data_IF_593881662285
#
_entry.id   IF_593881662285
#
_cell.length_a   1.000
_cell.length_b   1.000
_cell.length_c   1.000
_cell.angle_alpha   90.00
_cell.angle_beta   90.00
_cell.angle_gamma   90.00
#
_symmetry.space_group_name_H-M   'P 1'
#
loop_
_entity.id
_entity.type
_entity.pdbx_description
1 polymer ?
#
# COMPACT_ATOMS: atom_id res chain seq x y z
N UNK A 1 -15.81 -15.40 44.28
CA UNK A 1 -15.36 -14.02 44.63
C UNK A 1 -13.78 -13.74 43.78
N UNK A 2 -14.32 -12.81 42.73
CA UNK A 2 -13.11 -12.82 42.17
C UNK A 2 -11.27 -12.50 42.43
N UNK A 3 -10.24 -12.97 42.41
CA UNK A 3 -9.58 -12.36 42.47
C UNK A 3 -9.26 -12.19 40.97
N UNK A 4 -9.00 -10.38 41.00
CA UNK A 4 -8.67 -10.17 39.31
C UNK A 4 -6.91 -10.32 39.52
N UNK A 5 -6.32 -10.37 38.74
CA UNK A 5 -5.40 -10.43 37.98
C UNK A 5 -5.34 -9.51 37.02
N UNK A 6 -4.90 -8.21 37.73
CA UNK A 6 -4.86 -7.01 36.56
C UNK A 6 -3.96 -7.81 35.75
N UNK A 7 -3.86 -6.99 34.21
CA UNK A 7 -3.03 -7.64 33.29
C UNK A 7 -1.96 -6.43 33.11
N UNK A 8 -0.80 -7.27 32.40
CA UNK A 8 0.36 -6.98 32.47
C UNK A 8 1.07 -5.39 32.12
N UNK A 9 1.71 -4.73 32.90
CA UNK A 9 2.22 -3.35 32.70
C UNK A 9 2.76 -2.74 31.75
N UNK A 10 2.60 -3.13 30.70
CA UNK A 10 3.27 -3.28 28.99
C UNK A 10 2.38 -2.31 28.29
N UNK A 11 0.73 -1.56 28.31
CA UNK A 11 0.26 -0.79 27.25
C UNK A 11 0.38 0.37 28.79
N UNK A 12 1.08 0.52 29.26
CA UNK A 12 1.26 2.20 29.04
C UNK A 12 0.66 3.13 27.82
N UNK A 13 -0.20 4.40 28.03
CA UNK A 13 -0.66 4.91 27.04
C UNK A 13 0.78 5.34 25.86
N UNK A 14 0.69 4.06 24.10
CA UNK A 14 1.28 4.71 23.63
C UNK A 14 0.49 5.63 22.97
N UNK A 15 1.57 6.82 22.24
CA UNK A 15 1.31 7.49 21.81
C UNK A 15 0.80 7.31 20.33
N UNK A 16 -0.23 7.75 20.30
CA UNK A 16 -1.57 7.11 19.54
C UNK A 16 -1.03 6.42 17.98
N UNK A 17 -0.39 5.58 17.91
CA UNK A 17 0.40 4.72 16.77
C UNK A 17 -1.27 4.14 16.51
N UNK A 18 -1.59 4.78 14.84
CA UNK A 18 -2.69 3.80 14.31
C UNK A 18 -1.97 2.31 14.91
N UNK A 19 -3.24 1.61 14.93
CA UNK A 19 -3.02 -0.13 15.01
C UNK A 19 -4.10 -0.42 13.76
N UNK A 20 -3.32 -1.62 12.77
CA UNK A 20 -4.27 -2.47 11.60
C UNK A 20 -4.02 -3.86 11.70
N UNK A 21 -4.62 -4.66 10.98
CA UNK A 21 -4.66 -6.12 10.84
C UNK A 21 -3.31 -6.18 10.20
N UNK A 22 -2.50 -6.96 10.98
CA UNK A 22 -1.07 -7.97 10.83
C UNK A 22 -1.41 -8.45 9.22
N UNK A 23 -0.91 -7.92 8.14
CA UNK A 23 -0.62 -9.06 7.45
C UNK A 23 0.45 -10.57 7.52
N UNK A 24 1.32 -10.11 8.10
CA UNK A 24 1.76 -10.91 8.57
C UNK A 24 1.54 -12.06 9.63
N UNK A 25 0.68 -11.33 10.48
CA UNK A 25 0.20 -12.25 12.09
C UNK A 25 -0.94 -12.61 11.39
N UNK A 26 -1.58 -12.39 10.69
CA UNK A 26 -2.66 -13.14 9.68
C UNK A 26 -1.96 -14.54 9.06
N UNK A 27 -1.18 -14.47 8.44
CA UNK A 27 -0.58 -15.94 7.68
C UNK A 27 0.60 -16.41 8.14
N UNK A 28 1.00 -16.09 8.92
CA UNK A 28 2.00 -17.30 9.87
C UNK A 28 0.72 -17.93 10.78
N UNK A 29 -0.77 -17.55 11.53
CA UNK A 29 -1.78 -18.35 11.95
C UNK A 29 -2.32 -18.93 10.96
N UNK A 30 -2.81 -18.39 9.42
CA UNK A 30 -3.58 -19.27 8.70
C UNK A 30 -2.49 -20.49 7.98
N UNK A 31 -0.92 -20.11 8.14
CA UNK A 31 0.03 -21.44 7.92
C UNK A 31 0.57 -22.44 8.96
N UNK A 32 -0.20 -21.90 10.02
CA UNK A 32 0.55 -22.73 11.21
C UNK A 32 -1.15 -23.57 11.30
N UNK A 33 -2.17 -23.51 11.28
CA UNK A 33 -3.36 -24.57 9.95
C UNK A 33 -3.08 -25.57 9.36
N UNK A 34 -1.98 -25.18 8.20
CA UNK A 34 -1.54 -26.14 7.00
C UNK A 34 -0.50 -26.95 7.34
N UNK A 35 -0.22 -26.69 9.10
CA UNK A 35 1.22 -27.78 8.54
C UNK A 35 0.50 -29.46 8.94
N UNK A 36 -1.15 -29.68 9.04
CA UNK A 36 -1.21 -30.45 9.21
C UNK A 36 -1.56 -31.41 7.67
N UNK A 37 -1.98 -32.37 7.80
CA UNK A 37 -2.30 -33.98 6.57
C UNK A 37 -2.77 -33.25 4.76
N UNK A 38 -3.38 -32.29 4.96
CA UNK A 38 -4.18 -31.13 4.00
C UNK A 38 -4.30 -29.68 4.39
N UNK A 39 -2.99 -28.59 4.02
CA UNK A 39 -3.38 -27.02 4.31
C UNK A 39 -4.38 -26.71 3.74
N UNK A 40 -5.08 -25.04 3.97
CA UNK A 40 -5.76 -24.74 3.54
C UNK A 40 -4.90 -24.07 1.83
N UNK A 41 -5.83 -23.84 0.62
CA UNK A 41 -5.40 -23.82 -0.64
C UNK A 41 -4.59 -22.75 -0.87
N UNK A 42 -4.17 -22.23 -1.72
CA UNK A 42 -3.61 -20.43 -1.90
C UNK A 42 -4.73 -19.70 -1.89
N UNK A 43 -5.69 -19.82 -2.65
CA UNK A 43 -7.13 -19.26 -3.11
C UNK A 43 -7.84 -19.26 -2.00
N UNK A 44 -8.20 -20.27 -0.96
CA UNK A 44 -8.43 -20.35 0.59
C UNK A 44 -8.07 -19.32 1.29
N UNK A 45 -6.43 -19.03 1.39
CA UNK A 45 -5.84 -18.47 2.33
C UNK A 45 -5.66 -16.93 1.87
N UNK A 46 -5.74 -16.66 0.54
CA UNK A 46 -6.19 -15.36 -0.09
C UNK A 46 -7.30 -14.73 -0.05
N UNK A 47 -8.42 -15.40 0.22
CA UNK A 47 -9.93 -15.17 0.37
C UNK A 47 -9.93 -14.73 1.94
N UNK A 48 -9.35 -15.36 2.51
CA UNK A 48 -9.36 -15.57 4.53
C UNK A 48 -8.56 -14.25 4.62
N UNK A 49 -7.48 -13.76 3.97
CA UNK A 49 -6.72 -12.54 4.08
C UNK A 49 -6.96 -11.39 3.99
N UNK A 50 -8.18 -11.46 2.37
CA UNK A 50 -8.87 -10.18 1.91
C UNK A 50 -9.83 -10.22 3.11
N UNK A 51 -10.72 -11.21 3.63
CA UNK A 51 -12.33 -11.06 4.70
C UNK A 51 -11.52 -10.23 5.90
N UNK A 52 -10.19 -10.91 6.26
CA UNK A 52 -9.11 -10.21 7.34
C UNK A 52 -9.45 -8.80 7.29
N UNK A 53 -8.56 -8.48 6.21
CA UNK A 53 -8.46 -6.83 5.99
C UNK A 53 -9.46 -6.16 5.54
N UNK A 54 -10.78 -6.35 5.17
CA UNK A 54 -11.76 -5.88 4.77
C UNK A 54 -13.03 -5.56 6.16
N UNK A 55 -12.60 -6.62 6.66
CA UNK A 55 -13.17 -6.82 8.58
C UNK A 55 -12.49 -5.42 9.36
N UNK A 56 -11.59 -5.64 9.10
CA UNK A 56 -10.27 -4.64 10.30
C UNK A 56 -10.73 -3.46 9.64
N UNK A 57 -10.92 -3.05 8.22
CA UNK A 57 -11.39 -1.93 7.90
C UNK A 57 -12.65 -1.14 8.48
N UNK A 58 -13.36 -1.89 8.26
CA UNK A 58 -14.98 -1.78 8.89
C UNK A 58 -15.24 -1.51 10.63
N UNK A 59 -14.15 -2.67 11.16
CA UNK A 59 -13.83 -2.30 12.24
C UNK A 59 -13.31 -1.42 13.00
N UNK A 60 -12.12 -1.12 12.12
CA UNK A 60 -11.53 0.57 12.51
C UNK A 60 -12.71 1.98 12.07
N UNK A 61 -13.47 1.71 11.28
CA UNK A 61 -14.65 2.61 11.06
C UNK A 61 -15.58 2.87 12.06
N UNK A 62 -16.26 1.84 12.92
CA UNK A 62 -16.84 1.88 13.97
C UNK A 62 -15.53 2.30 15.06
N UNK A 63 -14.81 2.02 15.10
CA UNK A 63 -13.58 2.54 16.12
C UNK A 63 -13.63 4.07 16.69
N UNK A 64 -13.68 5.04 15.13
CA UNK A 64 -14.13 6.05 15.31
C UNK A 64 -12.96 6.88 16.19
N UNK A 65 -11.43 6.46 15.62
CA UNK A 65 -10.05 6.99 16.35
C UNK A 65 -10.49 7.48 17.56
N UNK A 66 -11.30 6.92 18.17
CA UNK A 66 -11.52 6.89 19.25
C UNK A 66 -10.17 6.71 20.76
N UNK A 67 -9.64 7.35 21.06
CA UNK A 67 -8.52 7.21 22.13
C UNK A 67 -9.11 6.46 22.99
N UNK A 68 -8.12 5.40 23.51
CA UNK A 68 -8.38 4.52 24.96
C UNK A 68 -9.56 2.88 24.59
N UNK A 69 -10.14 3.14 23.28
CA UNK A 69 -10.68 1.82 23.19
C UNK A 69 -10.09 1.03 22.87
N UNK A 70 -9.99 -0.52 23.65
CA UNK A 70 -9.01 -1.57 23.76
C UNK A 70 -9.53 -2.28 21.96
N UNK A 71 -8.61 -2.26 21.05
CA UNK A 71 -9.17 -2.42 19.60
C UNK A 71 -9.76 -4.48 19.94
N UNK A 72 -8.94 -4.70 20.71
CA UNK A 72 -9.64 -6.82 20.40
C UNK A 72 -10.09 -6.61 21.19
N UNK A 73 -11.45 -5.88 22.24
CA UNK A 73 -12.62 -5.85 23.03
C UNK A 73 -13.89 -5.18 21.60
N UNK A 74 -13.76 -5.05 19.86
CA UNK A 74 -14.16 -4.52 19.67
C UNK A 74 -15.03 -5.87 18.65
N UNK A 75 -16.35 -5.72 19.14
CA UNK A 75 -16.97 -6.99 18.37
C UNK A 75 -16.59 -6.41 16.40
N UNK A 76 -16.61 -7.17 16.14
CA UNK A 76 -16.12 -6.96 14.55
C UNK A 76 -17.43 -7.51 13.55
N UNK A 77 -18.37 -6.85 13.50
CA UNK A 77 -19.39 -6.82 13.12
C UNK A 77 -20.10 -6.56 11.43
N UNK A 78 -19.83 -7.50 10.26
CA UNK A 78 -20.19 -7.84 8.61
C UNK A 78 -21.12 -8.81 8.90
N UNK A 79 -22.32 -8.79 8.57
CA UNK A 79 -22.77 -9.58 7.69
C UNK A 79 -22.03 -10.29 6.32
N UNK A 80 -22.36 -11.79 6.49
CA UNK A 80 -21.30 -12.50 5.20
C UNK A 80 -21.63 -12.02 3.72
N UNK A 81 -23.08 -11.54 3.54
CA UNK A 81 -23.45 -10.96 2.16
C UNK A 81 -22.82 -9.48 2.02
N UNK A 82 -22.49 -8.90 3.31
CA UNK A 82 -22.13 -7.51 2.96
C UNK A 82 -20.31 -7.90 2.33
N UNK A 83 -19.84 -8.16 3.37
CA UNK A 83 -18.50 -8.66 2.93
C UNK A 83 -18.24 -9.12 1.88
N UNK A 84 -19.02 -10.27 1.24
CA UNK A 84 -18.98 -10.74 -0.25
C UNK A 84 -19.30 -9.48 -1.02
N UNK A 85 -20.09 -8.81 -1.16
CA UNK A 85 -20.41 -7.79 -1.60
C UNK A 85 -18.66 -6.86 -1.87
N UNK A 86 -18.47 -6.27 -0.38
CA UNK A 86 -17.37 -5.38 -0.73
C UNK A 86 -15.96 -6.27 -1.18
N UNK A 87 -16.10 -7.45 -0.80
CA UNK A 87 -14.88 -8.33 -1.60
C UNK A 87 -14.95 -9.07 -3.03
N UNK A 88 -16.24 -8.94 -3.57
CA UNK A 88 -16.25 -9.55 -4.39
C UNK A 88 -16.22 -11.13 -4.45
N UNK A 89 -16.53 -11.69 -3.48
CA UNK A 89 -16.48 -13.22 -3.08
C UNK A 89 -17.92 -13.93 -3.23
N UNK A 90 -18.06 -14.84 -3.41
CA UNK A 90 -19.31 -15.63 -3.30
C UNK A 90 -19.52 -15.77 -1.56
N UNK A 91 -20.77 -15.55 -1.03
CA UNK A 91 -20.79 -15.39 0.08
C UNK A 91 -20.33 -17.13 0.91
N UNK A 92 -20.60 -18.11 -0.37
CA UNK A 92 -19.98 -19.46 0.60
C UNK A 92 -18.17 -19.46 0.98
N UNK A 93 -17.62 -18.81 -0.42
CA UNK A 93 -16.37 -18.57 0.00
C UNK A 93 -15.84 -17.35 1.43
N UNK A 94 -16.67 -16.53 1.53
CA UNK A 94 -16.87 -15.55 2.57
C UNK A 94 -16.86 -16.13 4.14
N UNK A 95 -17.96 -17.38 3.71
CA UNK A 95 -18.11 -18.37 5.45
C UNK A 95 -17.08 -18.77 5.45
N UNK A 96 -16.58 -19.96 4.24
CA UNK A 96 -15.55 -20.91 4.77
C UNK A 96 -14.04 -20.09 4.76
N UNK A 97 -13.74 -18.56 4.56
CA UNK A 97 -12.88 -17.60 4.95
C UNK A 97 -12.98 -17.03 6.55
N UNK A 98 -14.16 -16.74 6.95
CA UNK A 98 -14.30 -16.78 8.35
C UNK A 98 -13.84 -18.21 8.97
N UNK A 99 -14.38 -19.00 8.65
CA UNK A 99 -14.18 -20.60 9.23
C UNK A 99 -12.76 -20.79 9.41
N UNK A 100 -11.94 -20.40 8.28
CA UNK A 100 -10.52 -20.44 8.37
C UNK A 100 -9.61 -20.05 9.56
N UNK A 101 -10.26 -18.49 9.46
CA UNK A 101 -9.99 -17.73 10.15
C UNK A 101 -10.09 -17.95 11.47
N UNK A 102 -11.06 -18.05 11.99
CA UNK A 102 -11.39 -18.72 13.87
C UNK A 102 -10.90 -20.01 13.90
N UNK A 103 -10.55 -20.54 13.22
CA UNK A 103 -9.93 -22.18 13.26
C UNK A 103 -8.51 -21.41 13.33
N UNK A 104 -7.77 -20.63 12.50
CA UNK A 104 -6.25 -20.04 12.91
C UNK A 104 -5.97 -19.04 14.01
N UNK A 105 -7.23 -18.91 14.59
CA UNK A 105 -7.21 -18.39 15.96
C UNK A 105 -6.74 -16.84 15.62
N UNK A 106 -7.24 -16.28 14.10
CA UNK A 106 -7.47 -14.58 13.93
C UNK A 106 -8.55 -14.03 14.19
N UNK A 107 -9.56 -14.88 14.55
CA UNK A 107 -10.97 -14.40 15.02
C UNK A 107 -11.31 -15.30 15.95
N UNK A 108 -11.89 -14.62 17.03
CA UNK A 108 -12.28 -15.31 18.29
C UNK A 108 -14.07 -14.92 18.18
N UNK A 109 -14.70 -16.08 18.40
CA UNK A 109 -16.02 -16.13 18.38
C UNK A 109 -16.92 -15.86 19.65
N UNK A 110 -16.86 -14.95 20.09
CA UNK A 110 -17.91 -14.15 21.46
C UNK A 110 -18.94 -14.05 21.32
N UNK A 111 -19.89 -14.96 21.73
CA UNK A 111 -21.59 -14.72 21.49
C UNK A 111 -22.33 -13.96 20.59
N UNK A 112 -21.41 -14.91 19.42
CA UNK A 112 -21.74 -14.86 18.01
C UNK A 112 -21.32 -13.48 17.00
N UNK A 113 -20.75 -12.95 17.99
CA UNK A 113 -19.76 -12.01 17.11
C UNK A 113 -18.13 -12.36 17.13
N UNK A 114 -17.78 -12.07 15.88
CA UNK A 114 -16.31 -12.41 15.96
C UNK A 114 -15.56 -10.85 16.86
N UNK A 115 -14.08 -10.99 16.99
CA UNK A 115 -13.53 -10.50 17.61
C UNK A 115 -11.93 -10.48 16.81
N UNK A 116 -10.97 -9.82 16.34
CA UNK A 116 -9.74 -9.82 16.03
C UNK A 116 -8.56 -10.71 17.19
N UNK A 117 -8.02 -12.10 17.52
CA UNK A 117 -7.56 -12.27 18.35
C UNK A 117 -6.21 -11.13 18.86
N UNK A 118 -5.97 -10.92 20.14
CA UNK A 118 -4.69 -10.75 20.75
C UNK A 118 -3.20 -10.83 19.86
N UNK A 119 -2.36 -9.75 19.64
CA UNK A 119 -1.93 -9.77 18.51
C UNK A 119 -1.48 -9.59 17.18
N UNK A 120 -3.02 -10.11 16.37
CA UNK A 120 -3.91 -9.99 15.75
C UNK A 120 -2.99 -8.05 14.40
N UNK A 121 -3.13 -7.61 15.48
CA UNK A 121 -3.32 -6.09 15.18
C UNK A 121 -1.85 -6.15 15.31
N UNK A 122 -0.64 -4.78 14.39
CA UNK A 122 0.03 -4.49 14.80
C UNK A 122 -0.09 -2.81 14.48
N UNK A 123 1.33 -1.73 14.90
CA UNK A 123 1.60 -0.71 14.26
C UNK A 123 1.60 -1.39 12.89
N UNK A 124 1.01 -0.06 12.24
CA UNK A 124 0.79 0.37 11.27
C UNK A 124 2.08 0.92 10.77
N UNK A 125 2.93 0.40 9.02
CA UNK A 125 3.64 1.05 9.06
C UNK A 125 3.40 2.31 7.84
N UNK A 126 4.03 2.28 6.73
CA UNK A 126 4.10 3.42 5.83
C UNK A 126 2.47 2.87 5.20
N UNK A 127 2.15 1.48 4.89
CA UNK A 127 0.46 1.26 4.59
C UNK A 127 -0.25 1.70 5.17
N UNK A 128 -0.55 2.02 6.53
CA UNK A 128 -1.09 2.76 7.56
C UNK A 128 -1.45 4.03 7.23
N UNK A 129 -0.96 4.82 6.45
CA UNK A 129 -0.66 6.40 5.80
C UNK A 129 -2.09 6.41 5.02
N UNK A 130 -2.60 4.88 4.11
CA UNK A 130 -3.60 4.88 3.13
C UNK A 130 -5.01 4.94 3.86
N UNK A 131 -5.81 5.85 3.51
CA UNK A 131 -7.46 5.44 4.26
C UNK A 131 -8.01 4.50 3.53
N UNK A 132 -7.76 3.14 3.52
CA UNK A 132 -8.36 2.09 3.57
C UNK A 132 -9.97 2.38 3.64
N UNK A 133 -10.51 2.77 4.10
CA UNK A 133 -12.33 2.56 4.18
C UNK A 133 -12.26 3.46 2.66
N UNK A 134 -11.86 4.68 2.15
CA UNK A 134 -11.85 5.06 0.93
C UNK A 134 -11.45 3.94 -0.14
N UNK A 135 -10.50 3.21 -0.04
CA UNK A 135 -9.65 2.25 -1.26
C UNK A 135 -10.62 1.33 -1.61
N UNK A 136 -10.88 0.63 0.00
CA UNK A 136 -12.15 -0.69 -0.42
C UNK A 136 -13.64 -0.45 -0.38
N UNK A 137 -13.83 0.94 -0.27
CA UNK A 137 -15.15 1.19 -1.23
C UNK A 137 -15.47 1.60 -2.50
N UNK A 138 -13.83 2.12 -3.32
CA UNK A 138 -13.62 2.18 -4.82
C UNK A 138 -13.59 1.11 -5.09
N UNK A 139 -13.20 0.06 -4.57
CA UNK A 139 -12.26 -1.15 -5.23
C UNK A 139 -13.66 -2.45 -5.04
N UNK A 140 -14.94 -1.74 -4.66
CA UNK A 140 -15.59 -2.64 -4.10
C UNK A 140 -16.37 -3.62 -4.91
N UNK A 141 -16.00 -5.05 -4.76
CA UNK A 141 -16.53 -6.17 -5.54
C UNK A 141 -14.88 -6.69 -6.49
N UNK A 142 -14.04 -5.96 -6.10
CA UNK A 142 -12.82 -6.22 -6.66
C UNK A 142 -11.55 -6.55 -5.82
N UNK A 143 -11.89 -7.56 -5.04
CA UNK A 143 -11.26 -8.20 -4.08
C UNK A 143 -9.28 -8.27 -4.42
N UNK A 144 -9.21 -8.94 -6.13
CA UNK A 144 -8.14 -8.76 -6.44
C UNK A 144 -7.50 -7.48 -6.41
N UNK A 145 -8.02 -6.38 -6.99
CA UNK A 145 -7.44 -5.45 -7.04
C UNK A 145 -7.25 -4.39 -5.57
N UNK A 146 -7.95 -4.82 -4.10
CA UNK A 146 -7.87 -4.80 -2.84
C UNK A 146 -6.68 -5.03 -2.95
N UNK A 147 -6.07 -6.55 -2.84
CA UNK A 147 -4.94 -7.43 -2.56
C UNK A 147 -3.78 -6.55 -3.31
N UNK A 148 -3.94 -6.29 -4.39
CA UNK A 148 -2.83 -6.10 -5.09
C UNK A 148 -2.59 -4.58 -4.82
N UNK A 149 -3.47 -3.63 -4.25
CA UNK A 149 -2.54 -2.35 -3.77
C UNK A 149 -2.33 -2.51 -2.20
N UNK A 150 -2.72 -3.34 -1.76
CA UNK A 150 -1.68 -4.44 -0.05
C UNK A 150 -1.03 -4.18 -0.24
N UNK A 151 -0.37 -5.07 -1.70
CA UNK A 151 0.93 -5.22 -2.18
C UNK A 151 2.11 -4.33 -1.92
N UNK A 152 1.33 -3.29 -2.88
CA UNK A 152 2.24 -2.55 -3.53
C UNK A 152 2.34 -1.51 -2.34
N UNK A 153 1.04 -1.35 -1.24
CA UNK A 153 1.08 -0.44 -0.04
C UNK A 153 2.54 -0.94 0.88
N UNK A 154 2.40 -2.18 0.91
CA UNK A 154 3.89 -2.80 1.23
C UNK A 154 4.81 -2.97 0.57
N UNK A 155 5.21 -2.82 -0.58
CA UNK A 155 5.91 -2.94 -1.60
C UNK A 155 6.86 -1.72 -1.66
N UNK A 156 5.94 -0.57 -1.82
CA UNK A 156 6.61 0.47 -1.99
C UNK A 156 7.08 1.82 -0.63
N UNK A 157 8.29 0.89 -0.49
CA UNK A 157 9.30 1.76 0.52
C UNK A 157 9.77 2.83 -0.35
N UNK A 158 9.04 4.16 0.07
CA UNK A 158 9.57 5.78 -0.18
C UNK A 158 8.53 6.52 0.43
N UNK A 159 9.05 7.52 0.52
CA UNK A 159 8.36 8.71 1.15
C UNK A 159 6.57 8.62 0.34
N UNK A 160 5.84 8.95 1.23
CA UNK A 160 4.11 9.03 1.13
C UNK A 160 3.97 9.93 -0.79
N UNK A 161 5.37 10.54 -1.03
CA UNK A 161 4.88 11.18 -2.74
C UNK A 161 5.52 10.93 -3.85
N UNK A 162 6.03 9.63 -3.50
CA UNK A 162 7.67 9.22 -4.35
C UNK A 162 7.10 8.31 -5.10
N UNK A 163 7.20 8.14 -6.08
CA UNK A 163 7.20 7.23 -7.35
C UNK A 163 8.00 5.96 -7.03
N UNK A 164 7.38 5.09 -7.10
CA UNK A 164 8.10 3.58 -6.84
C UNK A 164 8.48 2.57 -7.81
N UNK A 165 9.31 1.97 -7.74
CA UNK A 165 9.79 0.79 -9.02
C UNK A 165 8.63 -0.61 -8.25
N UNK A 166 7.88 -0.93 -8.58
CA UNK A 166 7.32 -2.03 -7.84
C UNK A 166 6.78 -3.08 -8.74
N UNK A 167 8.05 -3.98 -8.55
CA UNK A 167 7.96 -5.54 -9.79
C UNK A 167 7.04 -6.35 -9.84
N UNK A 168 6.30 -6.47 -10.88
CA UNK A 168 4.53 -7.20 -10.95
C UNK A 168 5.14 -8.60 -10.58
N UNK A 169 6.66 -9.07 -10.66
CA UNK A 169 7.18 -10.51 -9.96
C UNK A 169 6.95 -10.61 -8.37
N UNK A 170 7.30 -9.54 -7.65
CA UNK A 170 7.21 -9.13 -6.29
C UNK A 170 5.71 -8.99 -5.88
N UNK A 171 4.80 -8.28 -6.53
CA UNK A 171 3.52 -8.22 -6.32
C UNK A 171 2.48 -10.00 -6.25
N UNK A 172 3.24 -10.38 -7.36
CA UNK A 172 2.99 -12.05 -8.07
C UNK A 172 3.09 -12.72 -6.63
N UNK A 173 4.58 -12.49 -5.69
CA UNK A 173 4.96 -12.86 -4.79
C UNK A 173 4.21 -12.87 -3.68
N UNK A 174 4.19 -12.09 -3.79
CA UNK A 174 3.04 -11.28 -2.11
C UNK A 174 1.54 -11.63 -1.90
N UNK A 175 0.82 -11.97 -3.23
CA UNK A 175 -0.64 -11.98 -3.39
C UNK A 175 -0.63 -13.42 -4.41
N UNK A 176 -0.38 -13.95 -4.73
CA UNK A 176 0.03 -15.34 -5.23
C UNK A 176 -0.90 -15.26 -6.67
N UNK A 177 -1.13 -14.36 -7.20
CA UNK A 177 -1.66 -14.22 -8.68
C UNK A 177 -0.91 -13.74 -9.75
N UNK A 178 -0.89 -14.12 -11.34
CA UNK A 178 -0.42 -14.51 -12.35
C UNK A 178 -0.34 -12.49 -12.57
N UNK A 179 1.08 -12.66 -14.08
CA UNK A 179 1.02 -11.03 -14.18
C UNK A 179 -0.07 -10.55 -14.79
N UNK A 180 -1.16 -11.08 -15.74
CA UNK A 180 -2.31 -10.89 -16.52
C UNK A 180 -3.24 -10.12 -15.10
N UNK A 181 -3.29 -10.91 -14.25
CA UNK A 181 -4.35 -10.61 -13.02
C UNK A 181 -3.41 -9.12 -12.77
N UNK A 182 -2.03 -9.29 -12.36
CA UNK A 182 -1.77 -7.77 -11.78
C UNK A 182 -1.82 -6.96 -12.25
N UNK A 183 -1.80 -6.91 -13.89
CA UNK A 183 -2.20 -5.91 -14.76
C UNK A 183 -3.18 -5.16 -14.94
N UNK A 184 -4.35 -6.41 -14.80
CA UNK A 184 -5.81 -5.88 -14.69
C UNK A 184 -6.00 -5.19 -13.46
N UNK A 185 -5.61 -5.51 -12.37
CA UNK A 185 -5.76 -4.92 -10.85
C UNK A 185 -4.81 -3.46 -10.96
N UNK A 186 -4.01 -3.30 -11.17
CA UNK A 186 -3.36 -2.55 -11.39
C UNK A 186 -3.67 -1.13 -12.39
N UNK A 187 -4.55 -1.21 -13.57
CA UNK A 187 -5.25 -0.96 -14.12
C UNK A 187 -6.62 -0.46 -13.39
N UNK A 188 -7.34 -1.43 -13.07
CA UNK A 188 -8.40 -0.89 -12.12
C UNK A 188 -7.97 0.02 -11.01
N UNK A 189 -6.68 0.05 -10.60
CA UNK A 189 -6.40 0.73 -9.62
C UNK A 189 -6.40 2.03 -9.92
N UNK A 190 -5.97 2.24 -11.25
CA UNK A 190 -5.83 3.54 -11.82
C UNK A 190 -6.65 4.14 -12.25
N UNK A 191 -8.08 3.38 -12.87
CA UNK A 191 -9.32 3.86 -13.55
C UNK A 191 -10.00 4.53 -11.89
N UNK A 192 -10.07 3.87 -10.68
CA UNK A 192 -10.21 4.11 -9.68
C UNK A 192 -10.14 5.38 -9.02
N UNK A 193 -8.69 6.15 -9.69
CA UNK A 193 -7.71 7.05 -8.89
C UNK A 193 -7.14 6.69 -7.98
N UNK A 194 -6.37 5.48 -7.65
CA UNK A 194 -6.12 5.02 -6.56
C UNK A 194 -4.60 4.78 -6.71
N UNK A 195 -4.16 5.03 -7.87
CA UNK A 195 -2.73 4.97 -8.04
C UNK A 195 -2.52 5.35 -9.19
N UNK A 196 -1.13 6.05 -9.63
CA UNK A 196 -0.50 6.32 -11.03
C UNK A 196 0.45 5.73 -11.20
N UNK A 197 0.09 6.25 -12.65
CA UNK A 197 1.72 4.93 -13.06
C UNK A 197 2.68 6.38 -14.31
N UNK A 198 4.16 6.02 -13.96
CA UNK A 198 4.91 6.92 -15.07
C UNK A 198 5.94 5.97 -15.54
N UNK A 199 5.56 5.79 -16.77
CA UNK A 199 6.43 5.33 -18.02
C UNK A 199 7.67 5.48 -17.91
N UNK A 200 8.70 4.93 -17.61
CA UNK A 200 9.98 5.33 -18.02
C UNK A 200 10.54 4.87 -19.37
N UNK A 201 11.21 5.01 -20.14
CA UNK A 201 11.84 5.40 -21.64
C UNK A 201 13.05 3.81 -21.34
N UNK A 202 12.50 2.76 -21.53
CA UNK A 202 13.07 1.70 -21.41
C UNK A 202 13.40 0.91 -20.43
N UNK A 203 12.40 1.40 -19.27
CA UNK A 203 12.61 0.97 -17.91
C UNK A 203 11.50 0.58 -17.60
N UNK A 204 11.57 0.01 -16.48
CA UNK A 204 9.94 -0.52 -15.28
C UNK A 204 9.23 1.14 -15.09
N UNK A 205 7.87 0.41 -15.24
CA UNK A 205 7.08 1.41 -14.77
C UNK A 205 7.44 1.96 -13.05
N UNK A 206 7.01 3.06 -13.25
CA UNK A 206 6.96 3.17 -11.60
C UNK A 206 5.60 3.79 -10.95
N UNK A 207 5.25 3.50 -9.72
CA UNK A 207 3.78 3.60 -9.48
C UNK A 207 4.07 4.53 -7.83
N UNK A 208 2.89 5.36 -7.87
CA UNK A 208 2.70 6.24 -6.69
C UNK A 208 1.20 6.33 -6.24
N UNK A 209 0.41 6.21 -5.27
CA UNK A 209 -0.52 5.79 -4.88
C UNK A 209 -0.92 7.84 -4.86
N UNK A 210 -2.32 7.90 -5.49
CA UNK A 210 -2.98 8.91 -5.55
C UNK A 210 -3.54 9.57 -4.53
N UNK A 211 -3.63 11.28 -4.32
CA UNK A 211 -4.94 11.83 -3.24
C UNK A 211 -5.81 11.12 -2.58
N UNK A 212 -6.51 10.66 -3.51
CA UNK A 212 -8.01 9.78 -3.14
C UNK A 212 -7.50 8.19 -2.31
N UNK A 213 -6.70 7.89 -2.41
CA UNK A 213 -6.10 6.67 -1.57
C UNK A 213 -5.68 7.00 -0.21
N UNK A 214 -5.02 8.52 -0.20
CA UNK A 214 -4.70 9.22 1.54
C UNK A 214 -6.20 9.77 1.92
N UNK A 215 -7.37 9.68 1.54
CA UNK A 215 -8.77 10.49 1.48
C UNK A 215 -8.49 11.47 1.60
N UNK A 216 -7.77 11.94 0.37
CA UNK A 216 -7.63 13.46 0.32
C UNK A 216 -8.87 13.78 -0.37
N UNK A 217 -9.59 14.55 -0.67
CA UNK A 217 -10.59 14.91 -1.95
C UNK A 217 -9.64 15.94 -3.03
N UNK A 218 -9.41 15.77 -3.73
CA UNK A 218 -8.42 16.23 -5.24
C UNK A 218 -9.07 17.63 -4.77
N UNK A 219 -8.56 18.65 -4.83
CA UNK A 219 -9.16 19.84 -5.30
C UNK A 219 -9.14 19.89 -6.64
N UNK A 220 -10.86 20.50 -6.66
CA UNK A 220 -11.29 20.82 -7.97
C UNK A 220 -10.18 21.23 -9.23
N UNK A 221 -9.96 21.08 -10.23
CA UNK A 221 -8.94 21.30 -10.83
C UNK A 221 -8.99 22.75 -11.25
N UNK A 222 -8.00 23.63 -11.69
CA UNK A 222 -8.52 24.90 -11.52
C UNK A 222 -9.19 25.80 -12.69
N UNK A 223 -10.54 26.28 -12.86
CA UNK A 223 -11.25 25.99 -14.10
C UNK A 223 -10.64 26.50 -14.78
N UNK A 224 -10.39 26.09 -15.91
CA UNK A 224 -9.63 26.50 -17.42
C UNK A 224 -10.32 27.74 -18.08
N UNK A 225 -9.75 28.89 -18.05
CA UNK A 225 -9.54 30.43 -18.17
C UNK A 225 -10.47 29.54 -19.45
N UNK A 226 -11.69 30.32 -19.28
CA UNK A 226 -12.95 30.36 -20.23
C UNK A 226 -12.02 31.25 -21.55
N UNK A 227 -11.50 31.04 -22.46
CA UNK A 227 -11.40 31.43 -23.52
C UNK A 227 -12.69 32.20 -24.08
N UNK A 228 -13.49 33.77 -23.57
CA UNK A 228 -14.27 34.29 -24.06
C UNK A 228 -13.83 34.00 -25.82
N UNK A 229 -14.85 33.53 -26.29
CA UNK A 229 -14.85 33.39 -27.70
C UNK A 229 -14.81 35.05 -28.05
N UNK A 230 -13.91 35.90 -28.11
CA UNK A 230 -14.03 37.65 -29.05
C UNK A 230 -14.06 36.97 -30.53
N UNK A 231 -15.22 37.41 -31.09
CA UNK A 231 -15.48 37.29 -32.73
C UNK A 231 -14.69 37.81 -33.55
N UNK A 232 -14.14 37.24 -34.42
CA UNK A 232 -13.20 37.72 -35.52
C UNK A 232 -13.47 38.46 -36.10
N UNK A 233 -12.97 39.64 -36.64
CA UNK A 233 -13.22 40.71 -37.93
C UNK A 233 -11.77 40.54 -38.55
N UNK A 234 -12.12 40.26 -40.04
CA UNK A 234 -11.13 40.30 -41.06
C UNK A 234 -9.96 40.65 -40.95
N UNK A 235 -9.15 39.74 -41.57
CA UNK A 235 -7.85 40.25 -42.84
C UNK A 235 -6.85 41.45 -42.18
N UNK A 236 -5.78 41.03 -42.18
CA UNK A 236 -4.53 41.37 -42.41
C UNK A 236 -3.20 40.51 -42.95
N UNK A 237 -2.66 40.31 -43.85
CA UNK A 237 -1.37 39.66 -44.11
C UNK A 237 -0.47 40.31 -43.34
N UNK A 238 0.53 39.42 -42.79
CA UNK A 238 1.69 40.50 -41.94
C UNK A 238 2.86 39.00 -41.48
N UNK A 239 3.69 39.05 -42.56
CA UNK A 239 5.04 38.84 -42.10
C UNK A 239 5.35 37.54 -41.00
N UNK A 240 6.27 36.58 -40.65
CA UNK A 240 6.51 36.04 -40.01
C UNK A 240 7.40 36.63 -39.11
N UNK A 241 7.48 37.03 -37.66
CA UNK A 241 9.27 37.26 -37.38
C UNK A 241 10.40 36.46 -37.36
N UNK A 242 11.71 36.74 -37.24
CA UNK A 242 12.62 35.60 -37.23
C UNK A 242 13.26 35.28 -36.03
N UNK A 243 13.26 33.98 -36.42
CA UNK A 243 14.20 32.87 -35.42
C UNK A 243 14.82 33.42 -34.58
N UNK A 244 15.23 33.71 -32.84
CA UNK A 244 16.31 33.63 -32.01
C UNK A 244 17.21 32.37 -32.25
N UNK A 245 18.55 33.13 -31.80
CA UNK A 245 19.32 31.65 -32.01
C UNK A 245 19.31 31.25 -30.79
N UNK A 246 19.56 29.64 -30.74
CA UNK A 246 19.46 29.09 -29.60
C UNK A 246 20.44 29.18 -29.17
N UNK A 247 21.09 29.48 -27.31
CA UNK A 247 22.69 29.47 -26.89
C UNK A 247 23.23 27.90 -26.96
N UNK A 248 24.38 28.25 -26.78
CA UNK A 248 25.35 26.62 -27.05
C UNK A 248 25.33 26.27 -25.72
N UNK A 249 25.24 24.48 -26.06
CA UNK A 249 25.58 23.62 -24.18
C UNK A 249 26.61 23.76 -23.79
N UNK A 250 26.85 24.05 -22.51
CA UNK A 250 28.12 24.15 -21.76
C UNK A 250 29.04 22.85 -21.91
N UNK A 251 30.42 23.17 -21.26
CA UNK A 251 30.90 21.62 -21.82
C UNK A 251 30.96 20.79 -20.97
N UNK A 252 30.86 19.69 -20.91
CA UNK A 252 31.03 18.39 -19.82
C UNK A 252 31.85 18.48 -18.74
N UNK A 253 31.90 18.82 -17.88
CA UNK A 253 33.08 18.21 -16.53
C UNK A 253 33.38 17.04 -16.19
N UNK A 254 34.01 16.21 -15.97
CA UNK A 254 34.31 15.17 -15.12
C UNK A 254 33.09 14.54 -14.84
N UNK A 255 32.21 13.75 -15.19
CA UNK A 255 31.16 12.44 -15.03
C UNK A 255 31.37 11.85 -13.97
N UNK A 256 31.39 12.16 -12.73
CA UNK A 256 30.77 11.62 -11.73
C UNK A 256 29.74 10.66 -11.57
N UNK A 257 29.43 9.51 -10.73
CA UNK A 257 28.68 8.70 -11.22
C UNK A 257 27.40 8.92 -9.34
N UNK A 258 26.25 8.96 -9.48
CA UNK A 258 25.42 9.25 -8.38
C UNK A 258 25.50 7.45 -7.87
N UNK A 259 25.74 7.34 -6.92
CA UNK A 259 25.30 6.15 -6.00
C UNK A 259 23.61 6.51 -5.49
N UNK A 260 23.05 5.61 -5.46
CA UNK A 260 21.72 5.73 -4.36
C UNK A 260 21.97 4.41 -3.45
N UNK A 261 21.59 4.83 -2.11
CA UNK A 261 21.37 3.61 -0.93
C UNK A 261 20.32 4.31 -0.27
N UNK A 262 19.93 3.21 -0.04
CA UNK A 262 18.63 3.73 1.11
C UNK A 262 17.95 4.65 1.52
N UNK A 263 17.43 5.28 -0.04
CA UNK A 263 16.35 6.59 -0.11
C UNK A 263 17.74 7.92 -0.23
N UNK A 264 19.24 7.79 0.22
CA UNK A 264 19.92 8.61 -0.08
C UNK A 264 20.91 8.93 -1.47
N UNK A 265 21.29 9.85 -1.60
CA UNK A 265 22.11 10.06 -3.16
C UNK A 265 24.01 10.45 -2.71
N UNK A 266 24.48 9.78 -3.22
CA UNK A 266 25.68 10.03 -2.77
C UNK A 266 26.93 10.20 -4.36
N UNK A 267 26.90 11.62 -4.44
CA UNK A 267 27.45 11.82 -5.81
C UNK A 267 29.08 11.43 -5.75
N UNK A 268 29.58 10.67 -6.52
CA UNK A 268 30.79 10.09 -6.62
C UNK A 268 31.39 10.74 -7.92
N UNK A 269 32.62 11.27 -7.40
CA UNK A 269 33.79 11.92 -8.02
C UNK A 269 34.65 11.28 -9.27
N UNK A 270 34.74 11.53 -10.35
CA UNK A 270 35.42 10.62 -11.41
C UNK A 270 36.83 10.29 -11.01
N UNK A 271 37.10 8.88 -10.92
CA UNK A 271 38.28 7.97 -10.04
C UNK A 271 38.12 7.87 -8.86
N UNK A 272 37.09 8.27 -7.86
CA UNK A 272 36.50 7.66 -6.56
C UNK A 272 36.37 5.81 -6.96
N UNK A 273 37.34 5.32 -5.84
CA UNK A 273 36.74 3.78 -5.95
C UNK A 273 36.15 3.61 -4.91
N UNK A 274 34.49 3.08 -4.64
CA UNK A 274 33.59 2.25 -3.62
C UNK A 274 33.71 1.08 -3.49
N UNK A 275 33.64 0.68 -2.31
CA UNK A 275 34.03 -0.60 -1.58
C UNK A 275 32.55 -0.78 -0.33
N UNK A 276 31.96 -1.76 -0.18
CA UNK A 276 31.19 -2.15 0.84
C UNK A 276 31.94 -2.75 1.84
N UNK A 277 32.45 -2.43 3.24
CA UNK A 277 32.94 -3.43 4.04
C UNK A 277 32.75 -3.17 4.88
N UNK A 278 32.58 -4.26 5.98
CA UNK A 278 31.34 -4.48 7.38
C UNK A 278 32.69 -3.93 7.94
N UNK A 279 31.68 -2.62 9.23
CA UNK A 279 32.26 -2.57 10.89
C UNK A 279 32.46 -3.68 11.34
N UNK A 280 33.03 -2.93 12.98
CA UNK A 280 32.91 -3.71 13.74
C UNK A 280 32.28 -4.17 14.55
N UNK A 281 31.00 -4.19 14.14
CA UNK A 281 30.00 -4.63 14.28
C UNK A 281 29.31 -5.70 13.49
N UNK A 282 29.79 -5.46 11.93
CA UNK A 282 29.40 -6.53 11.53
C UNK A 282 28.43 -5.76 10.59
N UNK A 283 28.12 -4.55 10.44
CA UNK A 283 27.30 -3.73 9.55
C UNK A 283 27.75 -3.25 8.65
N UNK A 284 27.36 -3.51 7.32
CA UNK A 284 27.84 -2.74 6.01
C UNK A 284 27.95 -1.28 6.02
N UNK A 285 29.04 -0.82 6.05
CA UNK A 285 29.26 0.93 5.67
C UNK A 285 30.25 1.06 4.48
N UNK A 286 29.64 2.11 3.42
CA UNK A 286 30.11 2.48 1.87
C UNK A 286 31.81 3.22 2.50
N UNK A 287 32.96 2.74 2.02
CA UNK A 287 34.00 3.36 1.76
C UNK A 287 34.27 4.11 0.77
N UNK A 288 34.59 5.27 0.79
CA UNK A 288 35.14 5.91 -0.31
C UNK A 288 36.32 6.28 -0.52
N UNK A 289 37.22 5.84 -1.54
CA UNK A 289 38.33 6.12 -1.52
C UNK A 289 38.98 7.02 -2.47
N UNK A 290 39.45 8.17 -2.63
CA UNK A 290 39.87 9.17 -4.23
C UNK A 290 40.81 8.43 -4.33
N UNK A 291 41.14 8.38 -5.46
CA UNK A 291 42.61 7.86 -6.17
C UNK A 291 43.55 9.38 -6.70
#
# INVERSE_FOLDING_TARGET
MNLQRSPTPYLRPLEAVPLGVSDVAVMERLKAVGSGVRGPSVEATRAASLVALVLGVASREQLGLHPGVDPWAVDCFLPPEQLAIRTGLAVNSVQEALRLLAGARVLDQVNGAFRFAEGVFSPVGEEGTLHWPTIVAALSGDGTGILVCRAHALLAIGPRDGWSAVPTRNVGEQTGYGSDTIRRARRRLMEAGMVEERRLDGASSQYRFAALAFGLVPAEPPAAPVTSRAESPLRSAAVPPPLAPSPPPAPAAGTGFRLMLGGGSLEVPAGARVSVVLDETGRPVIQLELA
#
